data_IF_750545441812
#
_entry.id   IF_750545441812
#
_cell.length_a   1.000
_cell.length_b   1.000
_cell.length_c   1.000
_cell.angle_alpha   90.00
_cell.angle_beta   90.00
_cell.angle_gamma   90.00
#
_symmetry.space_group_name_H-M   'P 1'
#
loop_
_entity.id
_entity.type
_entity.pdbx_description
1 polymer ?
#
# COMPACT_ATOMS: atom_id res chain seq x y z
N UNK A 1 14.65 5.05 -12.49
CA UNK A 1 13.33 6.48 -12.18
C UNK A 1 13.39 7.17 -13.06
N UNK A 2 12.40 7.62 -13.17
CA UNK A 2 11.96 8.86 -14.83
C UNK A 2 12.34 10.02 -14.57
N UNK A 3 13.64 9.98 -15.46
CA UNK A 3 15.02 11.31 -15.43
C UNK A 3 14.24 12.44 -15.62
N UNK A 4 13.23 12.30 -16.42
CA UNK A 4 12.31 13.91 -17.26
C UNK A 4 12.26 14.89 -15.71
N UNK A 5 11.65 14.21 -14.90
CA UNK A 5 10.85 14.45 -13.31
C UNK A 5 12.48 14.59 -12.05
N UNK A 6 13.42 14.48 -12.52
CA UNK A 6 14.46 14.68 -11.79
C UNK A 6 14.45 16.18 -10.77
N UNK A 7 14.57 16.35 -9.53
CA UNK A 7 14.61 17.64 -8.90
C UNK A 7 12.94 17.89 -8.81
N UNK A 8 11.99 16.99 -9.65
CA UNK A 8 10.30 17.72 -9.11
C UNK A 8 9.91 17.31 -8.22
N UNK A 9 8.65 17.84 -7.76
CA UNK A 9 8.25 16.99 -6.92
C UNK A 9 6.44 16.48 -7.52
N UNK A 10 6.27 15.24 -7.57
CA UNK A 10 5.50 14.23 -7.99
C UNK A 10 4.46 14.31 -6.67
N UNK A 11 3.26 14.35 -6.73
CA UNK A 11 2.35 13.46 -6.32
C UNK A 11 1.36 12.59 -6.90
N UNK A 12 1.44 11.79 -5.78
CA UNK A 12 0.64 10.29 -6.41
C UNK A 12 -0.58 9.95 -5.56
N UNK A 13 -1.45 10.50 -6.60
CA UNK A 13 -3.01 10.86 -6.27
C UNK A 13 -3.60 9.23 -6.04
N UNK A 14 -4.32 9.14 -5.07
CA UNK A 14 -4.86 7.48 -4.91
C UNK A 14 -6.63 8.55 -4.67
N UNK A 15 -7.39 8.69 -6.06
CA UNK A 15 -8.34 9.32 -6.66
C UNK A 15 -9.54 8.71 -6.42
N UNK A 16 -9.69 7.44 -5.33
CA UNK A 16 -10.75 6.52 -5.64
C UNK A 16 -10.85 5.81 -7.28
N UNK A 17 -10.75 6.28 -7.71
CA UNK A 17 -11.34 5.40 -9.27
C UNK A 17 -9.79 5.21 -10.34
N UNK A 18 -8.91 5.72 -9.90
CA UNK A 18 -7.69 5.52 -10.65
C UNK A 18 -6.28 5.82 -9.61
N UNK A 19 -4.89 5.36 -10.43
CA UNK A 19 -3.77 6.28 -10.38
C UNK A 19 -3.29 7.66 -10.90
N UNK A 20 -3.87 8.42 -10.56
CA UNK A 20 -3.51 9.82 -10.58
C UNK A 20 -2.13 10.26 -10.02
N UNK A 21 -1.22 10.61 -11.13
CA UNK A 21 0.09 11.18 -10.93
C UNK A 21 0.59 12.30 -11.84
N UNK A 22 0.61 13.60 -11.06
CA UNK A 22 0.86 14.92 -10.90
C UNK A 22 2.06 15.79 -10.29
N UNK A 23 2.68 16.20 -11.21
CA UNK A 23 3.81 17.15 -11.46
C UNK A 23 3.30 18.32 -10.11
N UNK A 24 3.90 18.60 -8.93
CA UNK A 24 3.48 19.56 -8.10
C UNK A 24 4.54 20.54 -7.92
N UNK A 25 5.64 20.78 -8.83
CA UNK A 25 6.83 21.90 -8.40
C UNK A 25 6.24 22.85 -8.47
N UNK A 26 5.41 23.34 -9.21
CA UNK A 26 4.72 24.53 -9.19
C UNK A 26 3.13 24.96 -8.35
N UNK A 27 3.41 24.87 -7.12
CA UNK A 27 1.98 24.96 -6.26
C UNK A 27 0.99 25.69 -6.71
N UNK A 28 0.90 26.35 -7.40
CA UNK A 28 0.00 26.95 -8.18
C UNK A 28 -0.32 26.82 -9.31
N UNK A 29 0.10 25.72 -9.57
CA UNK A 29 0.00 25.35 -11.12
C UNK A 29 0.15 24.07 -11.42
N UNK A 30 -0.41 22.36 -10.58
CA UNK A 30 -0.07 21.25 -11.11
C UNK A 30 -0.46 20.90 -12.06
N UNK A 31 0.35 20.06 -12.83
CA UNK A 31 0.20 19.14 -13.90
C UNK A 31 0.00 17.99 -13.87
N UNK A 32 -1.20 17.37 -14.86
CA UNK A 32 -1.32 15.73 -14.32
C UNK A 32 -0.39 15.52 -14.99
N UNK A 33 0.13 14.34 -15.12
CA UNK A 33 1.28 13.20 -15.75
C UNK A 33 0.75 12.29 -16.60
N UNK A 34 -0.23 11.72 -15.99
CA UNK A 34 -1.09 10.54 -16.26
C UNK A 34 -2.05 10.70 -15.34
N UNK A 35 -3.10 9.93 -16.04
CA UNK A 35 -4.58 9.24 -15.02
C UNK A 35 -5.03 7.63 -15.61
N UNK A 36 -4.61 7.02 -14.61
CA UNK A 36 -4.40 5.39 -15.72
C UNK A 36 -5.34 4.73 -14.36
N UNK A 37 -6.61 4.37 -14.55
CA UNK A 37 -7.96 3.29 -14.04
C UNK A 37 -7.48 1.72 -14.18
N UNK A 38 -7.89 0.83 -13.51
CA UNK A 38 -7.46 -0.21 -12.90
C UNK A 38 -8.32 -1.22 -12.92
N UNK A 39 -8.36 -2.09 -12.93
CA UNK A 39 -9.67 -3.44 -12.93
C UNK A 39 -9.77 -3.80 -11.82
N UNK A 40 -11.03 -3.52 -11.12
CA UNK A 40 -11.49 -4.27 -9.65
C UNK A 40 -11.24 -2.78 -8.65
N UNK A 41 -11.03 -1.43 -9.48
CA UNK A 41 -10.85 -0.56 -8.39
C UNK A 41 -12.44 -0.15 -7.63
N UNK A 42 -12.63 0.03 -6.81
CA UNK A 42 -13.49 0.53 -5.98
C UNK A 42 -13.44 2.02 -5.25
N UNK A 43 -12.06 1.93 -4.13
CA UNK A 43 -12.08 3.14 -3.72
C UNK A 43 -10.27 2.92 -3.71
N UNK A 44 -9.92 3.40 -4.79
CA UNK A 44 -7.97 3.85 -4.54
C UNK A 44 -8.24 4.48 -2.94
N UNK A 45 -7.65 4.14 -1.92
CA UNK A 45 -7.28 4.44 -0.99
C UNK A 45 -5.94 5.19 -0.62
N UNK A 46 -4.67 4.58 -0.73
CA UNK A 46 -3.45 4.58 -0.65
C UNK A 46 -2.38 3.84 -1.30
N UNK A 47 -1.06 4.60 -1.30
CA UNK A 47 0.09 3.54 -1.57
C UNK A 47 1.28 4.37 -1.60
N UNK A 48 2.09 3.62 -2.04
CA UNK A 48 3.40 4.05 -1.60
C UNK A 48 4.54 3.68 -2.62
N UNK A 49 5.77 4.60 -2.36
CA UNK A 49 6.79 4.01 -3.76
C UNK A 49 7.96 3.53 -3.01
N UNK A 50 8.50 2.34 -3.93
CA UNK A 50 9.77 1.85 -3.57
C UNK A 50 10.89 2.50 -3.32
N UNK A 51 11.95 2.69 -2.55
CA UNK A 51 12.70 3.38 -2.23
C UNK A 51 13.90 3.96 -3.64
N UNK A 52 13.32 3.30 -4.69
CA UNK A 52 14.43 3.29 -6.00
C UNK A 52 13.16 4.06 -6.84
N UNK A 53 12.36 4.33 -6.68
CA UNK A 53 10.93 4.71 -7.17
C UNK A 53 10.55 4.37 -8.69
N UNK A 54 10.72 2.54 -8.90
CA UNK A 54 10.65 1.81 -9.75
C UNK A 54 9.00 1.41 -9.75
N UNK A 55 8.57 1.00 -8.75
CA UNK A 55 7.60 0.67 -8.19
C UNK A 55 6.40 1.34 -7.39
N UNK A 56 5.07 1.26 -7.24
CA UNK A 56 4.24 1.47 -6.82
C UNK A 56 3.32 0.22 -5.90
N UNK A 57 3.56 0.53 -4.54
CA UNK A 57 2.37 -0.34 -4.11
C UNK A 57 0.77 0.14 -3.75
N UNK A 58 -0.41 0.15 -4.27
CA UNK A 58 -1.54 0.64 -4.01
C UNK A 58 -2.37 -0.05 -3.20
N UNK A 59 -3.36 0.27 -2.15
CA UNK A 59 -4.83 -0.59 -1.74
C UNK A 59 -5.75 -0.35 -1.92
N UNK A 60 -6.94 -0.84 -2.25
CA UNK A 60 -8.23 -0.60 -2.59
C UNK A 60 -8.96 -0.36 -1.32
N UNK A 61 -9.72 0.13 -0.54
CA UNK A 61 -9.94 -0.11 0.81
C UNK A 61 -11.41 -0.87 0.46
N UNK A 62 -12.08 -0.78 -0.60
CA UNK A 62 -13.55 -1.46 -0.90
C UNK A 62 -13.95 -2.32 -1.86
N UNK A 63 -12.41 -2.73 -2.23
CA UNK A 63 -12.63 -4.26 -3.28
C UNK A 63 -13.57 -5.30 -2.46
N UNK A 64 -12.40 -5.30 -1.41
CA UNK A 64 -12.76 -6.94 -0.43
C UNK A 64 -14.48 -6.67 -0.61
N UNK A 65 -14.91 -5.58 0.13
CA UNK A 65 -16.46 -5.32 0.69
C UNK A 65 -17.24 -5.26 -0.88
N UNK A 66 -16.96 -5.15 -2.13
CA UNK A 66 -17.43 -5.22 -2.90
C UNK A 66 -17.55 -6.40 -3.66
N UNK A 67 -16.59 -7.38 -2.64
CA UNK A 67 -16.16 -8.83 -3.47
C UNK A 67 -16.20 -9.44 -4.58
N UNK A 68 -14.93 -7.66 -4.97
CA UNK A 68 -14.06 -7.86 -6.19
C UNK A 68 -12.93 -8.94 -6.23
N UNK A 69 -12.32 -9.21 -5.16
CA UNK A 69 -11.40 -10.04 -4.69
C UNK A 69 -11.68 -11.32 -3.87
N UNK A 70 -12.90 -11.61 -3.43
CA UNK A 70 -13.58 -12.69 -2.78
C UNK A 70 -13.15 -12.42 -1.36
N UNK A 71 -12.73 -11.38 -0.94
CA UNK A 71 -12.65 -11.09 0.35
C UNK A 71 -11.22 -11.13 0.84
N UNK A 72 -10.37 -11.62 -0.14
CA UNK A 72 -8.79 -11.09 0.13
C UNK A 72 -8.39 -10.32 0.18
N UNK A 73 -7.60 -10.21 0.85
CA UNK A 73 -6.54 -8.11 0.77
C UNK A 73 -6.01 -8.31 -0.33
N UNK A 74 -6.48 -7.37 -1.27
CA UNK A 74 -5.35 -7.41 -2.23
C UNK A 74 -4.32 -6.08 -2.31
N UNK A 75 -3.27 -6.34 -3.12
CA UNK A 75 -2.44 -5.24 -3.40
C UNK A 75 -2.05 -4.81 -4.56
N UNK A 76 -2.47 -3.71 -5.46
CA UNK A 76 -1.85 -3.62 -6.65
C UNK A 76 -0.53 -3.19 -7.10
N UNK A 77 0.53 -3.94 -7.73
CA UNK A 77 1.77 -3.71 -7.99
C UNK A 77 1.50 -2.52 -9.22
N UNK A 78 2.62 -1.41 -8.96
CA UNK A 78 2.50 -0.49 -10.48
C UNK A 78 3.80 -0.18 -11.52
N UNK A 79 4.05 -0.49 -11.79
CA UNK A 79 5.60 -0.09 -12.76
C UNK A 79 5.44 1.71 -12.84
N UNK A 80 6.34 2.43 -12.31
CA UNK A 80 6.09 3.48 -12.40
C UNK A 80 7.63 4.25 -13.27
N UNK A 81 8.67 3.52 -13.44
CA UNK A 81 9.56 4.20 -14.63
C UNK A 81 9.32 5.10 -15.50
N UNK A 82 8.02 5.00 -15.92
CA UNK A 82 7.84 6.19 -16.74
C UNK A 82 6.11 6.91 -16.05
N UNK A 83 6.92 8.21 -15.53
CA UNK A 83 5.40 8.92 -14.73
C UNK A 83 4.58 9.61 -15.72
N UNK A 84 4.40 9.20 -16.95
CA UNK A 84 4.03 9.57 -17.97
C UNK A 84 2.72 8.43 -18.37
N UNK A 85 3.37 7.28 -18.21
CA UNK A 85 2.39 6.10 -18.66
C UNK A 85 3.00 4.96 -17.53
N UNK A 86 2.24 4.88 -16.44
CA UNK A 86 2.51 4.17 -14.90
C UNK A 86 1.78 3.01 -16.05
N UNK A 87 2.49 1.61 -15.65
CA UNK A 87 1.68 0.30 -15.57
C UNK A 87 1.01 -0.88 -14.84
N UNK A 88 -0.12 -1.04 -14.85
CA UNK A 88 -0.22 -2.03 -13.82
C UNK A 88 0.34 -3.33 -14.32
N UNK A 89 1.10 -3.73 -13.03
CA UNK A 89 2.68 -4.92 -12.81
C UNK A 89 1.76 -5.80 -12.63
N UNK A 90 0.75 -6.14 -11.57
CA UNK A 90 0.58 -7.67 -10.80
C UNK A 90 -0.17 -7.00 -9.28
N UNK A 91 -0.47 -7.67 -8.91
CA UNK A 91 -1.20 -7.80 -7.63
C UNK A 91 -1.16 -8.54 -6.40
N UNK A 92 -0.76 -8.74 -5.77
CA UNK A 92 -0.52 -9.59 -4.61
C UNK A 92 -1.83 -9.93 -4.09
N UNK A 93 -2.13 -11.09 -3.42
CA UNK A 93 -2.96 -11.21 -2.84
C UNK A 93 -2.94 -12.50 -1.02
N UNK A 94 -3.21 -11.58 -0.54
CA UNK A 94 -3.11 -12.00 1.46
C UNK A 94 -3.99 -13.11 1.39
N UNK A 95 -2.67 -14.21 2.35
CA UNK A 95 -4.03 -15.30 2.32
C UNK A 95 -5.00 -15.69 3.57
N UNK A 96 -5.29 -14.54 3.70
CA UNK A 96 -6.33 -14.05 5.00
C UNK A 96 -7.58 -13.20 3.99
N UNK A 97 -8.32 -13.09 4.77
CA UNK A 97 -9.74 -12.31 4.06
C UNK A 97 -9.51 -11.39 5.44
N UNK A 98 -9.44 -9.66 5.04
CA UNK A 98 -9.95 -8.42 5.50
C UNK A 98 -9.54 -7.69 4.70
N UNK A 99 -10.27 -6.19 4.84
CA UNK A 99 -10.37 -4.83 4.22
C UNK A 99 -8.42 -4.27 4.20
N UNK A 100 -7.89 -4.11 3.13
CA UNK A 100 -6.85 -3.52 2.98
C UNK A 100 -6.64 -2.14 3.58
N UNK A 101 -6.03 -1.75 3.94
CA UNK A 101 -5.75 -0.16 4.09
C UNK A 101 -4.21 0.41 4.25
N UNK A 102 -3.31 1.18 4.88
CA UNK A 102 -2.40 1.54 4.68
C UNK A 102 -1.10 1.09 4.47
N UNK A 103 -0.45 1.31 3.63
CA UNK A 103 1.31 0.98 3.59
C UNK A 103 2.45 1.50 3.53
N UNK A 104 3.09 1.22 4.15
CA UNK A 104 4.38 2.08 4.07
C UNK A 104 5.79 1.07 3.37
N UNK A 105 6.63 1.80 3.11
CA UNK A 105 7.71 0.87 2.22
C UNK A 105 8.81 1.83 3.08
N UNK A 106 9.42 0.86 3.52
CA UNK A 106 11.40 0.73 4.10
C UNK A 106 11.90 -0.18 3.74
N UNK A 107 12.67 0.53 3.14
CA UNK A 107 13.89 -0.86 2.53
C UNK A 107 13.36 -1.40 1.58
N UNK A 108 13.59 -3.30 1.32
CA UNK A 108 12.99 -3.82 0.34
C UNK A 108 11.61 -4.33 1.49
N UNK A 109 10.94 -3.88 2.36
CA UNK A 109 9.71 -3.90 2.98
C UNK A 109 8.36 -3.37 3.05
N UNK A 110 7.27 -3.86 2.79
CA UNK A 110 6.27 -3.31 2.86
C UNK A 110 5.60 -3.82 3.77
N UNK A 111 4.90 -2.85 4.85
CA UNK A 111 4.06 -2.68 6.75
C UNK A 111 3.18 -2.19 6.29
N UNK A 112 1.82 -2.76 6.22
CA UNK A 112 0.48 -2.89 5.61
C UNK A 112 -0.01 -3.19 7.33
N UNK A 113 -0.98 -2.44 7.43
CA UNK A 113 -2.50 -2.24 8.18
C UNK A 113 -3.75 -3.17 7.40
N UNK A 114 -4.02 -3.98 7.38
CA UNK A 114 -5.55 -4.22 7.13
C UNK A 114 -6.14 -4.76 7.71
N UNK A 115 -6.83 -3.74 8.22
CA UNK A 115 -7.67 -3.54 9.52
C UNK A 115 -8.17 -4.85 10.45
N UNK A 116 -9.00 -6.00 10.44
CA UNK A 116 -9.58 -6.70 10.89
C UNK A 116 -8.09 -8.15 11.14
N UNK A 117 -6.99 -8.27 10.37
CA UNK A 117 -5.48 -8.72 10.25
C UNK A 117 -4.36 -8.33 10.77
N UNK A 118 -4.75 -6.86 11.20
CA UNK A 118 -3.18 -6.16 12.07
C UNK A 118 -2.52 -5.70 11.02
N UNK A 119 -1.14 -6.18 11.47
CA UNK A 119 -0.22 -5.42 10.67
C UNK A 119 0.06 -6.61 9.82
N UNK A 120 0.93 -6.53 8.80
CA UNK A 120 1.27 -7.77 7.66
C UNK A 120 2.32 -6.93 7.34
N UNK A 121 3.67 -7.99 6.92
CA UNK A 121 5.00 -7.58 5.98
C UNK A 121 5.29 -8.24 5.25
N UNK A 122 5.65 -7.56 4.08
CA UNK A 122 5.65 -8.03 2.87
C UNK A 122 7.06 -7.53 2.78
N UNK A 123 8.01 -9.17 1.69
CA UNK A 123 8.82 -8.93 1.54
C UNK A 123 8.99 -8.48 0.08
N UNK A 124 9.33 -7.65 -0.89
CA UNK A 124 10.01 -6.87 -1.84
C UNK A 124 10.80 -7.10 -3.10
N UNK A 125 11.63 -8.04 -2.11
CA UNK A 125 12.72 -8.61 -3.11
C UNK A 125 12.51 -9.18 -4.67
N UNK A 126 11.40 -9.69 -4.75
CA UNK A 126 11.24 -10.14 -5.90
C UNK A 126 9.94 -9.57 -6.79
N UNK A 127 9.91 -8.01 -6.91
CA UNK A 127 8.80 -6.90 -7.15
C UNK A 127 9.20 -6.77 -8.32
N UNK A 128 10.25 -6.74 -8.90
CA UNK A 128 10.65 -6.73 -10.62
C UNK A 128 10.25 -7.67 -11.09
N UNK A 129 10.05 -9.47 -10.45
CA UNK A 129 8.97 -10.29 -11.30
C UNK A 129 7.39 -9.96 -10.95
N UNK A 130 7.13 -8.82 -10.42
CA UNK A 130 5.49 -9.07 -9.56
C UNK A 130 5.02 -9.89 -8.38
N UNK A 131 6.50 -10.30 -7.83
CA UNK A 131 6.16 -11.08 -6.31
C UNK A 131 6.47 -10.81 -5.34
N UNK A 132 5.37 -10.27 -4.33
CA UNK A 132 5.43 -9.80 -3.21
C UNK A 132 5.32 -11.14 -2.32
N UNK A 133 6.05 -11.32 -1.02
CA UNK A 133 5.37 -12.25 0.12
C UNK A 133 5.53 -12.12 1.24
N UNK A 134 4.39 -12.30 1.95
CA UNK A 134 4.52 -12.42 3.03
C UNK A 134 5.80 -13.08 4.42
N UNK A 135 6.10 -12.57 4.90
CA UNK A 135 7.27 -12.65 6.17
C UNK A 135 6.84 -12.50 7.52
N UNK A 136 5.92 -11.72 7.65
CA UNK A 136 5.45 -11.43 9.07
C UNK A 136 4.21 -11.28 8.82
N UNK A 137 3.20 -11.64 10.20
CA UNK A 137 2.09 -10.62 10.70
C UNK A 137 2.16 -10.38 12.39
N UNK A 138 1.44 -9.39 12.52
CA UNK A 138 0.79 -9.58 13.76
C UNK A 138 -0.74 -9.52 14.60
N UNK A 139 -1.91 -9.81 14.22
CA UNK A 139 -2.88 -9.32 14.73
C UNK A 139 -2.92 -8.80 15.92
N UNK A 140 -3.92 -7.70 16.01
CA UNK A 140 -4.87 -6.98 17.36
C UNK A 140 -5.73 -7.68 17.78
N UNK A 141 -6.63 -8.55 16.92
CA UNK A 141 -7.31 -8.84 16.96
C UNK A 141 -7.76 -10.98 16.62
N UNK A 142 -7.16 -11.88 16.75
CA UNK A 142 -6.95 -12.74 16.73
C UNK A 142 -7.62 -13.62 16.51
N UNK A 143 -9.09 -13.15 17.44
CA UNK A 143 -10.10 -13.99 17.41
C UNK A 143 -10.77 -14.73 16.10
N UNK A 144 -11.17 -13.35 14.86
CA UNK A 144 -11.98 -13.50 13.84
C UNK A 144 -10.83 -13.21 12.52
N UNK A 145 -10.67 -13.57 11.60
CA UNK A 145 -10.93 -12.76 10.51
C UNK A 145 -11.91 -12.57 9.18
N UNK A 146 -12.27 -10.99 9.47
CA UNK A 146 -13.56 -10.49 8.36
C UNK A 146 -12.92 -9.03 7.53
N UNK A 147 -14.29 -9.19 6.90
CA UNK A 147 -14.02 -8.12 5.99
C UNK A 147 -14.79 -6.77 6.37
N UNK A 148 -14.23 -6.46 7.38
CA UNK A 148 -14.64 -5.02 8.17
C UNK A 148 -13.68 -3.83 8.67
N UNK A 149 -14.16 -2.32 9.34
CA UNK A 149 -13.25 -1.87 9.32
C UNK A 149 -13.02 -1.63 10.78
N UNK A 150 -12.64 -2.56 11.32
CA UNK A 150 -12.32 -3.06 12.99
C UNK A 150 -10.66 -3.60 13.37
N UNK A 151 -9.76 -3.00 13.98
CA UNK A 151 -8.72 -4.18 14.20
C UNK A 151 -7.94 -2.29 14.40
N UNK A 152 -6.85 -2.87 13.58
CA UNK A 152 -5.66 -1.87 13.26
C UNK A 152 -5.89 -1.23 12.06
N UNK A 153 -5.53 0.21 12.13
CA UNK A 153 -6.26 1.35 11.68
C UNK A 153 -4.59 2.11 10.97
N UNK A 154 -3.44 2.29 11.37
CA UNK A 154 -2.79 2.58 10.97
C UNK A 154 -1.49 1.95 11.93
N UNK A 155 0.46 1.82 11.18
CA UNK A 155 1.16 1.75 11.91
C UNK A 155 2.46 2.79 11.62
N UNK A 156 3.31 2.84 12.23
CA UNK A 156 4.67 3.38 12.04
C UNK A 156 5.51 2.97 12.06
N UNK A 157 6.32 2.74 10.66
CA UNK A 157 8.08 1.94 10.99
C UNK A 157 9.05 2.21 11.07
N UNK A 158 8.74 3.76 10.70
CA UNK A 158 10.17 4.73 10.63
C UNK A 158 10.96 4.92 11.66
N UNK A 159 10.79 4.38 12.81
CA UNK A 159 11.53 4.78 13.62
C UNK A 159 13.28 4.11 13.89
N UNK A 160 14.00 4.54 14.06
CA UNK A 160 15.13 4.20 14.23
C UNK A 160 15.58 3.15 14.70
N UNK A 161 14.97 3.13 15.85
CA UNK A 161 14.51 2.15 16.86
C UNK A 161 14.35 0.22 16.63
N UNK A 162 13.51 0.34 15.08
CA UNK A 162 13.28 -0.59 14.61
C UNK A 162 12.16 -1.04 15.29
N UNK A 163 11.13 -0.50 16.67
CA UNK A 163 9.98 -0.30 16.67
C UNK A 163 9.19 -0.24 15.67
N UNK A 164 7.89 -0.80 16.16
CA UNK A 164 6.85 -0.33 15.01
C UNK A 164 5.40 -0.09 15.85
N UNK A 165 4.78 1.18 16.66
CA UNK A 165 3.99 0.96 17.08
C UNK A 165 2.60 0.76 15.69
N UNK A 166 1.89 -0.21 15.91
CA UNK A 166 0.58 -0.30 15.75
C UNK A 166 -0.69 0.09 16.31
N UNK A 167 -1.86 1.33 15.98
CA UNK A 167 -2.34 1.57 16.15
C UNK A 167 -3.98 0.94 16.13
N UNK A 168 -4.75 0.52 16.82
CA UNK A 168 -6.09 0.04 16.76
C UNK A 168 -7.29 0.68 17.21
N UNK A 169 -8.42 0.72 16.11
CA UNK A 169 -9.18 1.40 16.51
C UNK A 169 -9.87 1.01 17.72
N UNK A 170 -9.95 -0.15 18.55
CA UNK A 170 -10.87 -0.68 19.18
C UNK A 170 -9.49 -1.09 20.58
N UNK A 171 -8.43 -1.84 20.16
CA UNK A 171 -7.63 -2.39 21.44
C UNK A 171 -6.50 -1.60 21.49
N UNK A 172 -5.98 -0.05 21.37
CA UNK A 172 -5.36 0.78 22.02
C UNK A 172 -4.06 0.55 20.72
N UNK A 173 -3.19 0.94 21.56
CA UNK A 173 -1.83 0.88 20.87
C UNK A 173 -0.55 -0.44 21.08
N UNK A 174 -0.06 -0.84 20.34
CA UNK A 174 0.62 -1.57 20.61
C UNK A 174 2.07 -1.98 19.83
N UNK A 175 3.39 -1.59 20.79
CA UNK A 175 4.74 -1.56 20.16
C UNK A 175 5.44 -2.95 19.64
N UNK A 176 5.78 -3.19 18.03
CA UNK A 176 5.99 -4.53 17.74
C UNK A 176 7.77 -3.99 17.77
N UNK A 177 8.07 -5.44 17.70
CA UNK A 177 9.63 -5.40 17.00
C UNK A 177 10.22 -6.75 16.16
N UNK A 178 9.93 -6.61 14.84
CA UNK A 178 9.91 -7.69 14.01
C UNK A 178 11.23 -8.61 14.41
N UNK A 179 11.06 -9.82 14.09
CA UNK A 179 12.14 -10.63 14.08
C UNK A 179 12.63 -10.99 12.78
N UNK A 180 13.02 -10.37 11.70
CA UNK A 180 13.03 -10.86 10.56
C UNK A 180 13.56 -10.21 9.66
#
# INVERSE_FOLDING_TARGET
PDTRFTGREICFNFNEDSLTITDVTVKSQPVILSRVPYFGNAYSHQGWTTEDRRFLLLNDELDELNGLNNGFTQTYIWNIQSLTNPEHFGNFFSPVQSIDHNLYIIGNRSFQTNYATGLRILNLDGIANGILREIASFDVRPEVNDIAFWGSWSNYPFFASGNIPVQSIERGLFILRPTI
#
